data_IF_957216389066
#
_entry.id   IF_957216389066
#
_cell.length_a   1.000
_cell.length_b   1.000
_cell.length_c   1.000
_cell.angle_alpha   90.00
_cell.angle_beta   90.00
_cell.angle_gamma   90.00
#
_symmetry.space_group_name_H-M   'P 1'
#
loop_
_entity.id
_entity.type
_entity.pdbx_description
1 polymer ?
#
# COMPACT_ATOMS: atom_id res chain seq x y z
N UNK A 1 1.00 -14.15 3.89
CA UNK A 1 2.09 -13.70 4.00
C UNK A 1 2.19 -12.61 2.10
N UNK A 2 3.03 -11.44 2.39
CA UNK A 2 2.70 -10.69 1.09
C UNK A 2 4.67 -10.17 1.02
N UNK A 3 5.05 -9.80 0.25
CA UNK A 3 6.03 -9.41 -0.44
C UNK A 3 6.07 -8.11 -1.57
N UNK A 4 7.02 -7.23 -1.43
CA UNK A 4 7.16 -6.06 -2.66
C UNK A 4 7.91 -5.50 -1.83
N UNK A 5 8.21 -4.89 -3.57
CA UNK A 5 9.90 -3.84 -3.47
C UNK A 5 9.27 -2.86 -4.53
N UNK A 6 10.25 -1.84 -4.27
CA UNK A 6 9.88 -0.48 -5.13
C UNK A 6 11.21 -0.21 -5.62
N UNK A 7 11.28 0.04 -7.48
CA UNK A 7 12.32 0.68 -7.54
C UNK A 7 11.91 2.12 -7.67
N UNK A 8 13.10 3.06 -7.28
CA UNK A 8 12.50 4.52 -7.19
C UNK A 8 14.13 4.86 -8.28
N UNK A 9 13.15 5.45 -9.41
CA UNK A 9 14.73 6.72 -10.03
C UNK A 9 14.63 7.75 -9.32
N UNK A 10 16.30 8.35 -8.58
CA UNK A 10 16.29 9.48 -8.08
C UNK A 10 16.94 10.61 -9.00
N UNK A 11 16.61 11.79 -8.84
CA UNK A 11 17.13 12.91 -9.20
C UNK A 11 17.25 14.28 -7.86
N UNK A 12 18.39 14.16 -8.00
CA UNK A 12 19.21 15.08 -7.07
C UNK A 12 19.27 16.54 -7.70
N UNK A 13 19.25 17.51 -6.74
CA UNK A 13 19.22 18.88 -6.82
C UNK A 13 20.65 19.46 -6.81
N UNK A 14 20.79 19.32 -6.24
CA UNK A 14 22.33 19.44 -5.29
C UNK A 14 22.60 18.58 -3.95
N UNK A 15 24.03 18.78 -3.93
CA UNK A 15 24.71 17.69 -2.25
C UNK A 15 26.28 18.40 -1.99
N UNK A 16 26.11 18.51 -1.05
CA UNK A 16 27.06 18.59 -0.27
C UNK A 16 27.56 17.16 0.77
N UNK A 17 28.84 17.31 1.02
CA UNK A 17 29.18 16.94 2.54
C UNK A 17 30.18 16.63 2.83
N UNK A 18 30.69 16.54 4.48
CA UNK A 18 31.86 17.25 5.02
C UNK A 18 31.92 15.60 6.05
N UNK A 19 33.02 15.38 6.15
CA UNK A 19 33.53 13.91 6.92
C UNK A 19 34.79 14.24 7.55
N UNK A 20 34.87 13.34 8.77
CA UNK A 20 36.26 13.73 9.84
C UNK A 20 36.20 12.25 10.28
N UNK A 21 37.64 11.62 10.31
CA UNK A 21 37.92 11.06 11.25
C UNK A 21 39.00 10.90 11.71
N UNK A 22 39.01 10.58 13.41
CA UNK A 22 40.11 10.22 14.43
C UNK A 22 40.87 12.07 14.53
N UNK A 23 39.00 13.26 14.45
CA UNK A 23 39.59 14.84 14.71
C UNK A 23 39.94 14.88 16.10
N UNK A 24 40.99 15.60 16.51
CA UNK A 24 41.08 15.64 17.85
C UNK A 24 41.97 17.57 17.47
N UNK A 25 41.11 18.06 18.67
CA UNK A 25 41.51 19.77 18.31
C UNK A 25 41.61 19.75 20.32
N UNK A 26 42.44 20.98 20.43
CA UNK A 26 42.72 21.77 21.59
C UNK A 26 42.93 23.29 21.30
N UNK A 27 41.57 23.88 21.51
CA UNK A 27 41.46 25.44 21.40
C UNK A 27 42.02 26.52 22.27
N UNK A 28 42.85 27.56 22.65
CA UNK A 28 43.16 28.15 23.19
C UNK A 28 42.24 28.94 23.47
N UNK A 29 41.79 29.55 22.41
CA UNK A 29 40.66 30.63 22.62
C UNK A 29 39.78 30.36 21.58
N UNK A 30 38.79 30.96 20.80
CA UNK A 30 37.73 31.25 19.93
C UNK A 30 38.27 31.45 18.50
N UNK A 31 39.33 32.12 18.33
CA UNK A 31 40.20 32.25 17.19
C UNK A 31 41.57 31.41 16.70
N UNK A 32 42.29 30.71 17.82
CA UNK A 32 43.39 29.79 18.06
C UNK A 32 43.21 28.32 18.76
N UNK A 33 43.89 27.43 17.81
CA UNK A 33 43.93 26.00 18.17
C UNK A 33 45.35 26.31 18.81
N UNK A 34 45.94 25.00 20.31
CA UNK A 34 46.55 24.93 20.27
C UNK A 34 47.70 23.59 18.93
N UNK A 35 46.54 22.93 18.84
CA UNK A 35 46.72 22.16 17.70
C UNK A 35 45.66 21.57 17.15
N UNK A 36 45.25 21.24 16.19
CA UNK A 36 44.46 20.39 15.31
C UNK A 36 44.74 19.30 14.46
N UNK A 37 44.21 18.18 14.34
CA UNK A 37 44.76 17.17 13.89
C UNK A 37 43.14 15.98 13.33
N UNK A 38 43.46 15.60 12.11
CA UNK A 38 42.23 14.57 11.56
C UNK A 38 42.53 14.13 10.11
N UNK A 39 41.76 13.17 9.37
CA UNK A 39 41.46 13.31 8.40
C UNK A 39 40.33 14.20 8.09
N UNK A 40 40.01 14.33 6.91
CA UNK A 40 39.07 15.12 6.43
C UNK A 40 38.80 14.69 4.79
N UNK A 41 37.37 14.60 4.46
CA UNK A 41 36.75 14.31 3.11
C UNK A 41 35.46 15.32 3.18
N UNK A 42 35.35 16.02 2.20
CA UNK A 42 34.44 17.24 1.95
C UNK A 42 34.35 17.43 0.00
N UNK A 43 33.03 17.39 0.11
CA UNK A 43 32.79 17.60 -1.50
C UNK A 43 31.46 18.31 -1.61
N UNK A 44 31.05 18.76 -2.18
CA UNK A 44 29.88 19.49 -3.11
C UNK A 44 29.56 18.94 -4.53
N UNK A 45 28.59 19.30 -4.93
CA UNK A 45 28.35 19.61 -6.25
C UNK A 45 28.33 20.41 -7.18
N UNK A 46 28.70 20.00 -8.65
CA UNK A 46 29.19 21.26 -9.47
C UNK A 46 28.52 22.61 -9.82
N UNK A 47 26.39 22.61 -9.24
CA UNK A 47 26.12 23.40 -9.14
C UNK A 47 25.63 23.92 -7.73
N UNK A 48 26.45 23.70 -7.02
CA UNK A 48 26.42 24.02 -5.52
C UNK A 48 26.06 25.77 -5.25
N UNK A 49 26.83 26.34 -5.61
CA UNK A 49 27.19 27.65 -5.27
C UNK A 49 25.93 28.33 -6.34
N UNK A 50 25.62 27.98 -7.73
CA UNK A 50 24.60 28.47 -7.96
C UNK A 50 23.27 28.26 -7.96
N UNK A 51 23.10 27.31 -6.90
CA UNK A 51 21.72 27.01 -5.95
C UNK A 51 21.40 28.02 -4.78
N UNK A 52 22.46 28.11 -3.89
CA UNK A 52 22.60 28.87 -2.78
C UNK A 52 22.78 30.25 -2.88
N UNK A 53 24.03 30.80 -4.26
CA UNK A 53 24.07 31.93 -4.23
C UNK A 53 23.43 32.72 -4.80
N UNK A 54 22.29 32.30 -6.07
CA UNK A 54 21.86 32.82 -7.20
C UNK A 54 20.64 32.59 -6.47
N UNK A 55 19.52 33.84 -6.45
CA UNK A 55 18.03 33.64 -6.19
C UNK A 55 17.44 32.71 -7.30
N UNK A 56 16.51 31.56 -6.49
CA UNK A 56 15.53 30.73 -7.45
C UNK A 56 14.92 31.07 -8.42
N UNK A 57 15.64 31.69 -10.24
CA UNK A 57 14.39 32.24 -11.10
C UNK A 57 14.24 30.50 -11.63
N UNK A 58 13.15 30.50 -11.53
CA UNK A 58 12.45 29.37 -12.18
C UNK A 58 12.56 27.87 -11.36
N UNK A 59 11.99 26.64 -11.75
CA UNK A 59 12.22 25.33 -11.95
C UNK A 59 13.55 24.68 -11.56
N UNK A 60 14.01 24.52 -10.38
CA UNK A 60 15.42 23.87 -10.43
C UNK A 60 15.72 22.69 -11.34
N UNK A 61 16.90 22.55 -11.91
CA UNK A 61 17.44 21.41 -12.80
C UNK A 61 18.15 20.74 -11.95
N UNK A 62 17.77 19.56 -12.27
CA UNK A 62 18.49 18.33 -11.36
C UNK A 62 20.06 18.09 -11.92
N UNK A 63 20.92 18.17 -10.85
CA UNK A 63 22.36 18.16 -10.81
C UNK A 63 22.98 16.17 -10.92
N UNK A 64 21.84 15.80 -10.27
CA UNK A 64 22.47 14.18 -10.34
C UNK A 64 22.99 13.99 -11.58
N UNK A 65 23.97 12.54 -12.06
CA UNK A 65 23.92 11.88 -13.77
C UNK A 65 22.84 10.93 -13.05
N UNK A 66 22.01 10.36 -12.22
CA UNK A 66 21.91 9.37 -12.30
C UNK A 66 22.21 8.85 -10.92
N UNK A 67 20.60 8.32 -10.07
CA UNK A 67 20.29 8.23 -8.98
C UNK A 67 19.07 6.75 -9.23
N UNK A 68 19.68 5.29 -8.38
CA UNK A 68 18.54 4.42 -8.09
C UNK A 68 18.36 4.82 -6.35
N UNK A 69 17.29 3.92 -5.99
CA UNK A 69 16.75 3.27 -4.73
C UNK A 69 15.92 2.27 -4.88
N UNK A 70 15.93 1.36 -3.90
CA UNK A 70 15.50 0.31 -3.50
C UNK A 70 14.45 0.56 -2.69
N UNK A 71 13.43 -0.53 -2.27
CA UNK A 71 12.91 -0.89 -1.27
C UNK A 71 12.42 -1.77 -1.26
N UNK A 72 12.54 -2.86 -0.03
CA UNK A 72 12.12 -4.61 -0.11
C UNK A 72 10.94 -4.58 1.13
N UNK A 73 9.92 -4.83 1.40
CA UNK A 73 9.14 -5.28 2.31
C UNK A 73 8.56 -6.57 2.24
N UNK A 74 8.50 -6.96 3.39
CA UNK A 74 7.29 -8.35 3.40
C UNK A 74 6.38 -8.05 5.23
N UNK A 75 5.24 -8.61 4.87
CA UNK A 75 4.22 -8.28 5.62
C UNK A 75 3.95 -9.63 5.50
N UNK A 76 3.59 -9.80 7.23
CA UNK A 76 3.05 -11.18 7.75
C UNK A 76 1.54 -10.43 8.16
N UNK A 77 0.39 -10.99 7.64
CA UNK A 77 -0.99 -10.90 8.67
C UNK A 77 -0.95 -11.98 9.53
N UNK A 78 -1.60 -12.26 10.73
CA UNK A 78 -1.92 -13.04 11.37
C UNK A 78 -3.62 -12.73 11.19
N UNK A 79 -4.35 -13.88 10.82
CA UNK A 79 -5.75 -14.30 10.99
C UNK A 79 -6.81 -15.09 11.53
N UNK A 80 -6.81 -14.83 12.97
CA UNK A 80 -7.41 -16.02 13.45
C UNK A 80 -8.57 -15.50 13.09
N UNK A 81 -9.29 -17.20 12.96
CA UNK A 81 -10.64 -17.64 12.13
C UNK A 81 -10.82 -16.94 10.50
N UNK A 82 -10.29 -17.85 10.19
CA UNK A 82 -9.64 -16.92 8.34
C UNK A 82 -11.29 -17.34 7.84
N UNK A 83 -11.71 -18.62 8.41
CA UNK A 83 -13.03 -19.01 7.39
C UNK A 83 -13.86 -18.19 7.11
N UNK A 84 -14.72 -17.08 8.16
CA UNK A 84 -15.52 -15.99 8.60
C UNK A 84 -15.49 -14.83 7.56
N UNK A 85 -13.77 -14.83 6.62
CA UNK A 85 -13.93 -13.87 5.49
C UNK A 85 -13.62 -14.49 4.45
N UNK A 86 -14.13 -15.68 3.77
CA UNK A 86 -14.42 -16.27 3.05
C UNK A 86 -15.87 -16.49 2.67
N UNK A 87 -16.69 -16.55 1.50
CA UNK A 87 -17.58 -16.61 1.12
C UNK A 87 -18.16 -17.07 -0.11
N UNK A 88 -18.74 -17.51 -0.77
CA UNK A 88 -19.31 -18.76 -1.90
C UNK A 88 -20.23 -17.95 -2.56
N UNK A 89 -20.27 -17.47 -3.94
CA UNK A 89 -21.10 -16.71 -4.83
C UNK A 89 -21.07 -16.82 -6.59
N UNK A 90 -22.24 -16.52 -6.54
CA UNK A 90 -22.74 -16.93 -8.23
C UNK A 90 -21.73 -18.23 -8.76
N UNK A 91 -21.88 -19.50 -7.77
CA UNK A 91 -21.02 -20.06 -8.27
C UNK A 91 -19.24 -20.35 -8.14
N UNK A 92 -19.13 -19.57 -7.68
CA UNK A 92 -17.46 -19.32 -6.91
C UNK A 92 -17.30 -19.87 -5.80
N UNK A 93 -16.39 -20.15 -5.48
CA UNK A 93 -16.28 -20.33 -3.74
C UNK A 93 -14.98 -19.81 -3.18
N UNK A 94 -15.17 -19.79 -2.26
CA UNK A 94 -13.84 -19.50 -0.81
C UNK A 94 -13.11 -17.72 -1.85
N UNK A 95 -14.22 -17.46 -1.64
CA UNK A 95 -13.82 -15.98 -2.47
C UNK A 95 -13.76 -15.06 -1.03
N UNK A 96 -12.35 -13.82 -0.91
CA UNK A 96 -12.09 -13.50 -0.15
C UNK A 96 -12.88 -12.52 0.03
N UNK A 97 -13.77 -11.93 1.42
CA UNK A 97 -14.92 -10.75 1.73
C UNK A 97 -13.45 -9.40 1.52
N UNK A 98 -13.78 -8.53 0.58
CA UNK A 98 -12.99 -7.13 0.15
C UNK A 98 -13.49 -6.18 1.38
N UNK A 99 -14.62 -6.33 1.37
CA UNK A 99 -15.53 -5.39 2.62
C UNK A 99 -15.05 -5.24 4.32
N UNK A 100 -14.42 -5.87 4.66
CA UNK A 100 -13.64 -6.69 5.75
C UNK A 100 -12.38 -6.62 5.69
N UNK A 101 -12.15 -5.62 7.63
CA UNK A 101 -10.34 -5.56 7.85
C UNK A 101 -10.49 -7.58 8.58
N UNK A 102 -9.36 -8.33 7.75
CA UNK A 102 -9.48 -9.82 8.22
C UNK A 102 -8.28 -9.87 8.95
N UNK A 103 -7.40 -8.92 10.02
CA UNK A 103 -6.08 -9.23 10.23
C UNK A 103 -6.36 -9.26 11.90
N UNK A 104 -5.82 -9.77 12.77
CA UNK A 104 -6.25 -9.59 13.83
C UNK A 104 -4.55 -8.78 14.50
N UNK A 105 -3.88 -9.19 14.10
CA UNK A 105 -1.90 -8.37 14.13
C UNK A 105 -1.66 -8.77 12.29
N UNK A 106 -0.53 -7.58 12.32
CA UNK A 106 0.40 -7.67 11.11
C UNK A 106 1.50 -7.44 11.56
N UNK A 107 2.36 -7.82 11.08
CA UNK A 107 3.68 -7.42 11.21
C UNK A 107 4.33 -7.23 9.70
N UNK A 108 5.16 -6.23 9.44
CA UNK A 108 5.79 -6.03 9.00
C UNK A 108 7.02 -5.33 9.15
N UNK A 109 8.25 -6.02 8.03
CA UNK A 109 9.92 -5.88 8.37
C UNK A 109 10.14 -5.58 6.88
N UNK A 110 10.76 -4.39 6.87
CA UNK A 110 11.37 -3.34 5.26
C UNK A 110 12.99 -2.72 5.16
N UNK A 111 13.59 -2.97 4.17
CA UNK A 111 14.48 -1.97 3.92
C UNK A 111 14.07 -0.77 3.16
N UNK A 112 14.24 0.01 3.11
CA UNK A 112 13.64 1.57 2.30
C UNK A 112 15.05 1.95 2.16
N UNK A 113 14.62 3.18 1.39
CA UNK A 113 15.72 3.92 0.80
C UNK A 113 16.90 3.38 0.45
N UNK A 114 17.29 2.48 0.36
CA UNK A 114 18.75 1.97 0.09
C UNK A 114 19.17 2.39 -1.57
N UNK A 115 20.08 3.17 -1.80
CA UNK A 115 20.75 3.01 -2.83
C UNK A 115 21.62 4.58 -2.85
N UNK A 116 21.56 5.39 -3.56
CA UNK A 116 22.22 6.45 -4.05
C UNK A 116 22.31 7.64 -5.14
N UNK A 117 22.68 8.18 -5.46
CA UNK A 117 22.85 9.47 -6.33
C UNK A 117 24.06 9.92 -6.92
N UNK A 118 24.49 9.79 -7.94
CA UNK A 118 26.32 10.16 -8.55
C UNK A 118 25.84 11.61 -8.98
N UNK A 119 26.51 12.56 -8.47
CA UNK A 119 27.24 13.84 -8.46
C UNK A 119 28.67 14.35 -9.04
N UNK A 120 28.60 15.05 -10.04
CA UNK A 120 29.85 15.95 -10.41
C UNK A 120 30.41 16.72 -9.16
N UNK A 121 31.55 16.44 -9.13
CA UNK A 121 32.36 17.20 -8.19
C UNK A 121 32.24 18.78 -8.11
N UNK A 122 31.88 19.39 -7.55
CA UNK A 122 32.91 21.31 -7.65
C UNK A 122 33.51 21.68 -6.96
N UNK A 123 34.48 22.79 -8.02
CA UNK A 123 35.78 22.98 -7.49
C UNK A 123 36.99 21.97 -7.34
N UNK A 124 37.47 22.57 -5.59
CA UNK A 124 38.89 21.59 -5.88
C UNK A 124 38.46 19.92 -4.81
N UNK A 125 37.19 20.18 -4.03
CA UNK A 125 36.55 18.86 -3.18
C UNK A 125 37.13 17.69 -3.18
N UNK A 126 38.17 17.77 -2.39
CA UNK A 126 39.09 16.81 -1.87
C UNK A 126 39.07 16.46 -0.96
N UNK A 127 40.02 14.96 -0.55
CA UNK A 127 40.36 14.63 1.26
C UNK A 127 41.49 15.15 1.71
N UNK A 128 41.99 15.47 2.96
CA UNK A 128 43.07 15.68 3.31
C UNK A 128 43.42 16.16 4.45
N UNK A 129 44.39 15.69 5.41
CA UNK A 129 44.88 15.42 6.54
C UNK A 129 45.39 16.39 7.43
N UNK A 130 45.21 17.02 8.25
CA UNK A 130 45.79 18.02 9.29
C UNK A 130 46.37 17.39 10.48
N UNK A 131 47.86 17.91 10.95
CA UNK A 131 48.11 17.50 11.79
C UNK A 131 49.11 19.14 12.41
N UNK A 132 48.74 19.75 12.58
CA UNK A 132 49.55 21.23 13.11
C UNK A 132 50.15 20.58 14.69
N UNK A 133 51.88 21.18 14.43
CA UNK A 133 52.32 21.16 15.10
C UNK A 133 52.74 21.79 16.66
N UNK A 134 51.89 23.21 15.44
CA UNK A 134 52.00 24.79 16.36
C UNK A 134 50.57 25.09 16.62
N UNK A 135 50.36 26.78 17.07
CA UNK A 135 49.94 27.39 17.41
C UNK A 135 48.72 27.83 15.64
N UNK A 136 47.73 26.97 15.47
CA UNK A 136 46.73 27.51 14.18
C UNK A 136 45.73 28.30 14.52
N UNK A 137 46.17 29.29 13.65
CA UNK A 137 45.04 30.74 13.61
C UNK A 137 43.44 29.78 13.04
N UNK A 138 42.42 29.79 13.02
CA UNK A 138 41.19 29.58 12.54
C UNK A 138 40.58 30.58 12.16
N UNK A 139 40.98 32.16 11.93
CA UNK A 139 40.28 33.12 11.18
C UNK A 139 41.12 33.03 9.77
N UNK A 140 41.76 32.05 9.44
CA UNK A 140 42.21 31.57 7.88
C UNK A 140 40.86 31.29 7.54
N UNK A 141 39.95 30.87 8.46
CA UNK A 141 37.85 30.13 7.64
C UNK A 141 37.62 31.61 7.47
N UNK A 142 37.27 32.45 8.29
CA UNK A 142 36.56 33.65 8.32
C UNK A 142 36.26 34.41 6.87
N UNK A 143 37.17 34.29 5.62
CA UNK A 143 36.81 34.53 3.97
C UNK A 143 36.10 33.50 3.30
N UNK A 144 35.89 32.13 4.02
CA UNK A 144 35.03 31.43 3.52
C UNK A 144 33.55 31.30 3.44
N UNK A 145 33.15 32.48 2.55
CA UNK A 145 31.65 32.63 2.54
C UNK A 145 31.26 32.19 1.41
N UNK A 146 32.15 31.11 0.28
CA UNK A 146 31.23 30.01 -0.07
C UNK A 146 31.96 29.02 -0.11
N UNK A 147 31.80 27.61 -1.08
CA UNK A 147 32.34 26.45 -0.89
C UNK A 147 33.73 26.84 -1.74
N UNK A 148 33.95 27.65 -2.82
CA UNK A 148 34.51 27.69 -3.72
C UNK A 148 36.37 28.74 -2.70
N UNK A 149 35.52 29.77 -1.42
CA UNK A 149 36.51 30.22 -1.26
C UNK A 149 37.08 29.55 0.03
N UNK A 150 36.30 28.56 0.72
CA UNK A 150 36.86 27.51 1.36
C UNK A 150 37.68 26.35 1.01
N UNK A 151 37.83 26.23 -0.61
CA UNK A 151 38.79 25.33 -1.25
C UNK A 151 39.60 25.94 -1.54
N UNK A 152 39.42 27.37 -1.55
CA UNK A 152 41.00 27.91 -1.74
C UNK A 152 41.84 27.96 -0.66
N UNK A 153 40.94 28.26 0.36
CA UNK A 153 41.55 28.36 1.60
C UNK A 153 42.28 26.90 2.12
N UNK A 154 41.43 26.03 2.00
CA UNK A 154 42.31 24.55 2.06
C UNK A 154 43.55 24.06 1.01
N UNK A 155 43.22 24.56 0.10
CA UNK A 155 44.18 24.49 -0.77
C UNK A 155 45.67 25.83 -0.81
N UNK A 156 45.67 26.89 -0.36
CA UNK A 156 46.71 27.67 0.09
C UNK A 156 47.13 26.92 1.48
N UNK A 157 46.98 26.36 2.19
CA UNK A 157 47.52 25.94 3.75
C UNK A 157 47.99 24.47 3.04
N UNK A 158 47.35 23.56 2.48
CA UNK A 158 48.14 22.47 1.99
C UNK A 158 49.67 23.22 0.97
N UNK A 159 49.41 24.28 -0.16
CA UNK A 159 50.15 24.14 -0.74
C UNK A 159 52.03 25.17 0.13
N UNK A 160 51.14 25.87 1.26
CA UNK A 160 52.28 26.18 2.28
C UNK A 160 52.68 25.18 2.82
N UNK A 161 52.16 24.39 3.71
CA UNK A 161 52.69 23.26 4.25
C UNK A 161 53.93 22.19 3.11
N UNK A 162 53.07 21.77 1.84
CA UNK A 162 54.25 21.61 0.77
C UNK A 162 55.14 22.27 0.81
N UNK A 163 55.12 23.92 0.55
CA UNK A 163 56.22 24.48 0.15
C UNK A 163 57.35 24.85 1.27
N UNK A 164 56.83 24.32 2.79
CA UNK A 164 57.78 24.86 3.97
C UNK A 164 58.38 23.52 3.96
N UNK A 165 57.51 22.08 3.87
CA UNK A 165 58.48 20.87 3.54
C UNK A 165 57.86 20.20 5.15
N UNK A 166 56.96 20.88 5.10
CA UNK A 166 56.24 20.19 6.53
C UNK A 166 55.20 19.12 6.36
N UNK A 167 54.42 18.81 6.92
CA UNK A 167 53.42 17.53 6.82
C UNK A 167 52.09 18.06 7.45
N UNK A 168 51.71 19.55 7.69
CA UNK A 168 51.01 20.23 9.01
C UNK A 168 49.04 19.88 8.49
N UNK A 169 49.45 19.95 6.62
CA UNK A 169 48.21 19.78 5.96
C UNK A 169 48.90 19.02 4.65
N UNK A 170 48.08 17.79 4.28
CA UNK A 170 48.82 17.10 3.03
C UNK A 170 46.82 16.42 2.07
N UNK A 171 47.46 16.80 0.98
CA UNK A 171 46.38 16.28 0.43
C UNK A 171 46.37 14.71 0.38
N UNK A 172 45.02 14.20 0.29
CA UNK A 172 44.94 13.11 0.06
C UNK A 172 44.13 12.42 -0.96
N UNK A 173 44.35 13.14 -2.03
CA UNK A 173 43.16 13.55 -3.42
C UNK A 173 42.53 12.26 -3.69
N UNK A 174 41.44 12.90 -3.51
CA UNK A 174 40.15 11.46 -4.46
C UNK A 174 40.30 12.29 -5.66
N UNK A 175 40.93 11.64 -6.55
CA UNK A 175 40.98 11.52 -8.23
C UNK A 175 39.68 11.49 -9.33
N UNK A 176 38.50 11.08 -8.20
CA UNK A 176 37.45 11.16 -9.14
C UNK A 176 36.79 12.40 -9.18
N UNK A 177 36.07 12.60 -10.45
CA UNK A 177 35.24 13.78 -10.82
C UNK A 177 33.87 13.90 -10.48
N UNK A 178 33.53 13.05 -9.89
CA UNK A 178 32.36 12.06 -9.21
C UNK A 178 31.79 11.79 -7.49
N UNK A 179 30.78 11.83 -6.99
CA UNK A 179 30.97 11.57 -5.85
C UNK A 179 29.60 10.89 -5.57
N UNK A 180 29.70 9.71 -4.79
CA UNK A 180 28.03 8.85 -4.49
C UNK A 180 27.08 9.54 -3.21
N UNK A 181 26.59 10.21 -3.59
CA UNK A 181 25.79 10.58 -2.35
C UNK A 181 24.70 9.05 -1.54
N UNK A 182 24.71 8.84 -0.63
CA UNK A 182 23.91 7.94 -0.50
C UNK A 182 22.71 7.73 0.00
N UNK A 183 21.31 7.14 -0.26
CA UNK A 183 20.82 7.92 0.64
C UNK A 183 20.23 7.26 1.77
N UNK A 184 18.85 7.81 2.90
CA UNK A 184 19.08 7.28 3.76
C UNK A 184 18.70 6.08 4.40
N UNK A 185 19.63 5.24 3.64
CA UNK A 185 19.10 3.97 3.98
C UNK A 185 18.09 3.32 5.69
N UNK A 186 17.26 2.50 5.65
CA UNK A 186 16.89 2.36 7.13
C UNK A 186 16.10 1.12 6.98
N UNK A 187 16.32 0.26 8.27
CA UNK A 187 15.30 -1.04 8.67
C UNK A 187 14.17 -0.17 9.29
N UNK A 188 13.05 -0.81 8.46
CA UNK A 188 12.08 -0.51 9.66
C UNK A 188 10.88 -1.46 9.79
N UNK A 189 10.52 -1.81 10.80
CA UNK A 189 9.53 -2.94 11.57
C UNK A 189 8.35 -2.20 12.20
N UNK A 190 7.40 -2.47 11.70
CA UNK A 190 5.63 -2.58 12.05
C UNK A 190 5.11 -3.55 12.34
N UNK A 191 4.63 -2.95 13.73
CA UNK A 191 3.19 -4.07 14.34
C UNK A 191 1.53 -3.41 14.54
N UNK A 192 1.52 -3.95 13.97
CA UNK A 192 -0.23 -3.30 14.56
C UNK A 192 -1.16 -4.49 14.79
N UNK A 193 -1.28 -4.23 15.65
CA UNK A 193 -2.63 -4.85 16.46
C UNK A 193 -3.99 -4.13 16.62
N UNK A 194 -5.26 -5.05 16.15
CA UNK A 194 -6.09 -5.04 16.29
C UNK A 194 -7.08 -5.56 17.63
N UNK A 195 -7.34 -4.49 18.14
CA UNK A 195 -7.75 -4.67 19.50
C UNK A 195 -9.23 -5.00 20.19
N UNK A 196 -10.07 -4.39 19.79
CA UNK A 196 -11.69 -4.77 20.02
C UNK A 196 -12.18 -3.56 19.07
N UNK A 197 -12.92 -3.81 18.43
CA UNK A 197 -14.26 -3.20 17.42
C UNK A 197 -13.21 -2.09 16.54
N UNK A 198 -13.49 -0.90 16.83
CA UNK A 198 -12.27 0.00 16.38
C UNK A 198 -11.29 0.53 17.04
N UNK A 199 -10.87 0.07 17.68
CA UNK A 199 -9.71 -0.01 18.63
C UNK A 199 -8.40 -0.74 17.78
N UNK A 200 -7.08 0.34 17.68
CA UNK A 200 -6.43 -0.14 17.17
C UNK A 200 -4.49 -0.05 17.89
N UNK A 201 -3.87 -0.72 18.03
CA UNK A 201 -2.39 -0.26 18.17
C UNK A 201 -1.68 -0.39 17.03
N UNK A 202 -0.37 0.85 16.70
CA UNK A 202 0.42 0.40 16.03
C UNK A 202 1.91 0.97 16.58
N UNK A 203 2.75 -0.50 16.60
CA UNK A 203 4.44 0.14 16.91
C UNK A 203 5.00 0.18 15.61
N UNK A 204 5.93 1.19 15.72
CA UNK A 204 6.77 1.40 14.34
C UNK A 204 8.17 1.89 14.88
N UNK A 205 9.04 0.89 14.61
CA UNK A 205 10.70 1.77 14.67
C UNK A 205 11.08 1.29 13.07
N UNK A 206 11.72 2.73 13.13
CA UNK A 206 13.11 2.75 11.92
C UNK A 206 14.14 3.35 12.14
N UNK A 207 15.67 2.59 11.64
CA UNK A 207 16.69 2.59 12.07
C UNK A 207 17.51 2.62 11.17
N UNK A 208 18.54 3.38 11.08
CA UNK A 208 19.90 4.08 10.59
C UNK A 208 20.22 3.01 10.44
N UNK A 209 20.60 2.34 8.84
CA UNK A 209 21.45 1.02 8.51
C UNK A 209 22.71 1.55 7.63
N UNK A 210 23.08 2.92 7.93
CA UNK A 210 24.20 3.38 7.22
C UNK A 210 25.13 3.76 8.14
N UNK A 211 26.42 3.12 7.78
CA UNK A 211 27.84 3.03 8.54
C UNK A 211 28.14 4.47 8.95
N UNK A 212 28.76 4.84 10.13
CA UNK A 212 29.11 6.22 10.50
C UNK A 212 30.20 6.46 9.88
N UNK A 213 31.12 5.48 9.37
CA UNK A 213 32.05 5.90 8.65
C UNK A 213 32.48 6.05 7.47
N UNK A 214 30.97 5.99 6.94
CA UNK A 214 30.90 6.72 5.19
C UNK A 214 30.65 8.20 4.70
N UNK A 215 31.83 8.28 4.26
CA UNK A 215 32.29 10.01 4.50
C UNK A 215 30.81 10.65 3.47
N UNK A 216 30.32 10.14 2.49
CA UNK A 216 28.60 10.71 1.53
C UNK A 216 27.55 9.92 2.10
N UNK A 217 26.97 10.24 3.05
CA UNK A 217 25.17 9.42 3.44
C UNK A 217 24.55 10.35 3.89
N UNK A 218 23.14 10.53 3.71
CA UNK A 218 22.29 11.01 4.39
C UNK A 218 22.02 10.14 5.11
N UNK A 219 21.77 10.42 6.60
CA UNK A 219 20.79 9.57 8.08
C UNK A 219 19.45 9.71 7.68
N UNK A 220 18.70 8.50 8.33
CA UNK A 220 17.81 8.99 8.87
C UNK A 220 18.39 8.88 10.55
N UNK A 221 16.93 9.44 11.15
CA UNK A 221 17.43 9.47 12.98
C UNK A 221 16.71 7.84 13.12
N UNK A 222 17.66 7.26 14.03
CA UNK A 222 16.70 5.71 14.79
C UNK A 222 15.36 6.49 15.52
N UNK A 223 13.98 6.08 15.47
CA UNK A 223 13.20 6.46 15.91
C UNK A 223 12.05 5.20 16.67
N UNK A 224 11.59 5.30 17.21
CA UNK A 224 10.59 4.45 17.71
C UNK A 224 9.04 5.09 17.97
N UNK A 225 7.83 4.50 17.68
CA UNK A 225 6.53 5.19 17.93
C UNK A 225 5.15 3.85 17.95
N UNK A 226 4.70 4.34 19.07
CA UNK A 226 3.41 3.83 19.58
C UNK A 226 2.46 4.61 19.28
N UNK A 227 1.46 4.06 18.43
CA UNK A 227 0.50 5.04 18.08
C UNK A 227 -1.25 4.37 18.41
N UNK A 228 -2.03 4.11 19.58
CA UNK A 228 -3.00 4.22 20.04
C UNK A 228 -3.84 4.80 18.68
N UNK A 229 -4.88 4.24 18.15
CA UNK A 229 -5.99 4.69 17.46
C UNK A 229 -7.36 4.65 17.65
N UNK A 230 -8.21 5.13 17.30
CA UNK A 230 -9.74 5.01 17.16
C UNK A 230 -10.22 4.94 15.79
N UNK A 231 -10.40 3.89 15.30
CA UNK A 231 -10.53 4.19 14.01
C UNK A 231 -11.55 3.34 13.12
N UNK A 232 -12.65 4.08 12.54
CA UNK A 232 -14.02 3.52 11.81
C UNK A 232 -14.21 4.10 10.79
N UNK A 233 -14.96 4.04 10.14
CA UNK A 233 -15.52 3.99 8.54
C UNK A 233 -15.27 5.65 8.33
N UNK A 234 -15.71 6.48 9.03
CA UNK A 234 -15.73 8.12 8.46
C UNK A 234 -15.18 8.55 9.24
N UNK A 235 -14.47 8.17 10.48
CA UNK A 235 -13.69 8.97 11.68
C UNK A 235 -12.14 8.42 12.02
N UNK A 236 -11.45 8.95 12.31
CA UNK A 236 -9.92 7.98 12.81
C UNK A 236 -9.37 9.28 13.70
N UNK A 237 -9.24 8.38 14.93
CA UNK A 237 -8.35 9.53 16.19
C UNK A 237 -7.03 8.40 15.72
N UNK A 238 -5.78 9.43 15.68
CA UNK A 238 -4.66 8.54 16.10
C UNK A 238 -3.94 9.37 17.10
N UNK A 239 -3.18 8.72 17.82
CA UNK A 239 -2.17 9.29 19.04
C UNK A 239 -0.62 9.17 18.40
N UNK A 240 0.00 9.50 18.14
CA UNK A 240 1.51 8.92 17.61
C UNK A 240 1.83 9.34 19.02
N UNK A 241 2.75 8.78 19.20
CA UNK A 241 3.54 8.67 20.89
C UNK A 241 5.45 8.24 20.03
N UNK A 242 6.03 9.18 19.70
CA UNK A 242 7.42 8.93 19.19
C UNK A 242 8.57 9.20 20.16
N UNK A 243 9.68 8.41 20.06
CA UNK A 243 10.98 8.91 20.43
C UNK A 243 11.76 8.78 19.34
N UNK A 244 12.32 10.27 19.18
CA UNK A 244 13.60 10.12 18.31
C UNK A 244 15.01 10.42 18.53
N UNK A 245 16.12 9.91 17.97
CA UNK A 245 17.50 10.45 18.45
C UNK A 245 17.86 11.61 18.82
N UNK A 246 17.37 12.78 17.78
CA UNK A 246 17.82 14.31 17.49
C UNK A 246 16.43 14.87 18.65
N UNK A 247 15.26 14.81 18.79
CA UNK A 247 14.69 15.23 19.47
C UNK A 247 13.96 14.96 20.23
N UNK A 248 14.51 13.77 21.00
CA UNK A 248 13.27 12.85 22.38
C UNK A 248 12.54 12.61 21.69
N UNK A 249 11.31 12.84 22.73
CA UNK A 249 9.76 12.08 23.17
C UNK A 249 8.90 13.65 22.70
N UNK A 250 8.25 12.67 21.61
CA UNK A 250 7.06 13.89 21.09
C UNK A 250 5.75 12.93 20.87
N UNK A 251 5.26 13.62 21.44
CA UNK A 251 3.45 13.14 21.07
C UNK A 251 2.44 13.76 20.41
N UNK A 252 2.18 13.20 19.26
CA UNK A 252 1.23 14.16 17.95
C UNK A 252 -0.43 13.52 18.18
N UNK A 253 -0.81 14.33 17.58
CA UNK A 253 -2.41 13.70 17.46
C UNK A 253 -2.48 14.06 16.13
N UNK A 254 -3.56 13.24 15.44
CA UNK A 254 -4.08 13.12 14.41
C UNK A 254 -5.33 12.59 14.18
N UNK A 255 -6.02 13.11 13.32
CA UNK A 255 -7.69 13.03 12.79
C UNK A 255 -7.48 12.47 11.47
N UNK A 256 -8.48 11.41 11.35
CA UNK A 256 -8.58 11.13 9.77
C UNK A 256 -10.47 11.39 9.85
N UNK A 257 -10.61 12.17 8.36
CA UNK A 257 -11.89 12.72 8.61
C UNK A 257 -12.21 11.73 6.47
N UNK A 258 -12.62 11.01 6.80
CA UNK A 258 -13.10 9.94 5.43
C UNK A 258 -12.08 9.61 4.40
N UNK A 259 -11.61 10.53 3.76
CA UNK A 259 -10.56 10.95 2.85
C UNK A 259 -9.38 11.32 3.39
N UNK A 260 -9.73 12.48 4.01
CA UNK A 260 -8.61 13.67 4.84
C UNK A 260 -8.39 12.97 5.96
N UNK A 261 -6.94 13.19 5.83
CA UNK A 261 -6.10 13.03 7.37
C UNK A 261 -4.97 13.97 7.24
N UNK A 262 -5.35 14.76 8.86
CA UNK A 262 -4.59 16.06 9.04
C UNK A 262 -4.24 15.91 10.61
N UNK A 263 -3.04 15.82 11.13
CA UNK A 263 -2.32 15.75 12.09
C UNK A 263 -1.00 16.82 12.52
N UNK A 264 -0.81 16.88 13.51
CA UNK A 264 0.86 17.34 14.37
C UNK A 264 1.50 16.30 15.01
N UNK A 265 2.80 16.56 14.66
CA UNK A 265 3.75 15.37 15.06
C UNK A 265 3.93 15.23 16.63
N UNK A 266 4.12 16.89 17.26
CA UNK A 266 4.18 17.67 18.69
C UNK A 266 3.11 18.38 19.25
N UNK A 267 1.88 18.03 19.50
CA UNK A 267 0.61 18.86 20.41
C UNK A 267 1.39 20.23 21.04
N UNK A 268 2.53 19.70 21.50
CA UNK A 268 3.13 20.97 22.23
C UNK A 268 2.94 22.49 21.73
N UNK A 269 3.31 22.32 20.30
CA UNK A 269 3.05 23.63 18.99
C UNK A 269 2.19 24.22 19.47
N UNK A 270 0.84 23.76 19.32
CA UNK A 270 -0.79 24.00 19.29
C UNK A 270 -1.22 24.51 20.16
N UNK A 271 -0.77 23.96 22.02
CA UNK A 271 -0.91 24.67 23.28
C UNK A 271 -0.04 26.04 23.87
N UNK A 272 1.59 26.20 23.22
CA UNK A 272 2.46 26.32 23.70
C UNK A 272 2.68 27.35 25.37
N UNK A 273 2.71 26.68 26.53
CA UNK A 273 3.65 27.23 26.99
C UNK A 273 5.06 26.58 27.19
N UNK A 274 5.87 26.94 26.81
CA UNK A 274 7.13 26.39 26.83
C UNK A 274 8.50 26.46 26.00
N UNK A 275 9.47 25.58 26.02
CA UNK A 275 10.43 25.70 24.67
C UNK A 275 9.68 24.64 23.63
N UNK A 276 9.62 25.21 22.48
CA UNK A 276 8.86 24.28 21.50
C UNK A 276 10.27 24.20 20.42
N UNK A 277 10.48 22.46 20.69
CA UNK A 277 11.62 22.28 19.61
C UNK A 277 11.57 22.19 18.17
N UNK A 278 10.17 22.28 17.79
CA UNK A 278 10.11 22.49 16.36
C UNK A 278 8.39 22.22 16.16
N UNK A 279 7.56 22.57 15.14
CA UNK A 279 6.26 22.49 14.59
C UNK A 279 6.21 21.65 13.37
N UNK A 280 5.77 20.49 13.53
CA UNK A 280 5.23 20.16 12.42
C UNK A 280 4.08 19.88 11.84
N UNK A 281 3.53 19.97 10.78
CA UNK A 281 2.16 19.22 10.74
C UNK A 281 1.99 18.40 9.13
N UNK A 282 1.27 17.84 9.24
CA UNK A 282 1.12 17.06 8.11
C UNK A 282 -0.58 16.99 7.40
N UNK A 283 -1.21 17.02 5.95
CA UNK A 283 -2.36 16.69 5.41
C UNK A 283 -2.08 15.92 4.56
N UNK A 284 -2.94 14.73 4.29
CA UNK A 284 -2.79 13.64 3.10
C UNK A 284 -4.43 13.32 2.73
N UNK A 285 -4.15 13.35 1.51
CA UNK A 285 -5.69 12.93 0.84
C UNK A 285 -5.72 11.38 0.66
N UNK A 286 -6.30 10.88 1.14
CA UNK A 286 -6.61 8.86 0.93
C UNK A 286 -8.19 8.95 -0.14
N UNK A 287 -7.75 8.84 -1.34
CA UNK A 287 -9.63 8.45 -1.75
C UNK A 287 -9.39 7.08 -1.62
N UNK A 288 -10.37 6.08 -0.74
CA UNK A 288 -10.05 4.73 -0.93
C UNK A 288 -11.78 4.38 -1.94
N UNK A 289 -11.34 2.92 -3.00
CA UNK A 289 -12.57 2.30 -3.65
C UNK A 289 -12.72 1.79 -2.34
N UNK A 290 -14.02 1.95 -2.34
CA UNK A 290 -14.88 1.00 -0.85
C UNK A 290 -15.90 -0.04 -2.28
N UNK A 291 -15.44 -1.21 -1.27
CA UNK A 291 -16.50 -2.66 -1.48
C UNK A 291 -17.05 -2.96 -0.38
N UNK A 292 -18.26 -2.98 -1.34
CA UNK A 292 -19.42 -3.62 -0.30
C UNK A 292 -19.41 -5.49 -0.41
N UNK A 293 -20.31 -6.13 0.20
CA UNK A 293 -20.27 -7.52 0.17
C UNK A 293 -21.39 -7.88 -1.12
N UNK A 294 -21.41 -8.58 -1.88
CA UNK A 294 -22.67 -8.52 -2.93
C UNK A 294 -24.11 -9.31 -2.19
N UNK A 295 -24.79 -8.58 -2.30
CA UNK A 295 -26.35 -8.53 -1.74
C UNK A 295 -26.32 -9.96 -2.46
N UNK A 296 -27.31 -10.77 -1.30
CA UNK A 296 -28.41 -12.32 -1.53
C UNK A 296 -28.95 -12.13 -1.17
N UNK A 297 -30.18 -11.95 -1.37
CA UNK A 297 -31.76 -11.36 -0.10
C UNK A 297 -32.11 -13.07 0.27
N UNK A 298 -32.08 -13.78 0.08
CA UNK A 298 -33.01 -14.85 -0.15
C UNK A 298 -32.08 -16.21 0.77
N UNK A 299 -30.74 -15.79 0.16
CA UNK A 299 -29.64 -16.93 0.72
C UNK A 299 -28.88 -17.87 -0.06
N UNK A 300 -29.75 -17.92 -1.47
CA UNK A 300 -29.09 -18.97 -1.86
C UNK A 300 -27.63 -18.73 -2.90
N UNK A 301 -27.33 -17.55 -2.89
CA UNK A 301 -25.72 -18.04 -3.25
C UNK A 301 -25.66 -17.28 -4.58
N UNK A 302 -26.56 -17.12 -5.36
CA UNK A 302 -26.43 -16.06 -6.43
C UNK A 302 -26.85 -14.59 -5.89
N UNK A 303 -26.07 -13.66 -6.24
CA UNK A 303 -26.21 -12.69 -5.90
C UNK A 303 -27.49 -11.51 -6.67
N UNK A 304 -28.17 -10.79 -6.02
CA UNK A 304 -29.53 -10.15 -6.51
C UNK A 304 -29.38 -9.72 -7.64
N UNK A 305 -28.06 -9.29 -8.39
CA UNK A 305 -27.50 -8.82 -9.27
C UNK A 305 -27.95 -9.70 -10.93
N UNK A 306 -27.69 -11.47 -10.34
CA UNK A 306 -27.58 -12.23 -11.50
C UNK A 306 -28.89 -12.86 -11.24
N UNK A 307 -29.76 -12.93 -10.21
CA UNK A 307 -30.70 -13.42 -9.76
C UNK A 307 -31.92 -13.24 -10.28
N UNK A 308 -32.56 -14.11 -11.14
CA UNK A 308 -33.75 -13.28 -11.48
C UNK A 308 -34.96 -13.55 -10.51
N UNK A 309 -34.82 -14.52 -9.78
CA UNK A 309 -35.77 -14.82 -8.16
C UNK A 309 -35.35 -14.24 -6.38
N UNK A 310 -34.59 -12.95 -7.16
CA UNK A 310 -34.39 -12.63 -5.83
C UNK A 310 -35.22 -12.42 -4.09
N UNK A 311 -36.14 -12.80 -4.10
CA UNK A 311 -36.82 -13.37 -2.94
C UNK A 311 -36.97 -14.59 -2.17
N UNK A 312 -37.16 -15.71 -3.44
CA UNK A 312 -36.94 -17.24 -3.55
C UNK A 312 -35.83 -17.95 -3.96
N UNK A 313 -35.53 -18.75 -2.99
CA UNK A 313 -34.48 -19.46 -3.16
C UNK A 313 -34.09 -20.46 -4.33
N UNK A 314 -33.36 -20.29 -5.47
CA UNK A 314 -33.25 -21.19 -6.16
C UNK A 314 -31.81 -21.84 -6.25
N UNK A 315 -32.11 -22.42 -7.67
CA UNK A 315 -30.87 -23.16 -8.14
C UNK A 315 -29.66 -22.13 -9.20
N UNK A 316 -28.05 -22.32 -9.10
CA UNK A 316 -27.79 -21.43 -9.61
C UNK A 316 -27.62 -21.79 -11.27
N UNK A 317 -28.01 -23.24 -11.64
CA UNK A 317 -28.71 -23.18 -13.19
C UNK A 317 -29.42 -22.38 -13.87
N UNK A 318 -30.58 -21.91 -12.76
CA UNK A 318 -31.79 -21.54 -12.98
C UNK A 318 -31.70 -20.23 -12.45
N UNK A 319 -30.40 -19.22 -12.42
CA UNK A 319 -29.81 -17.74 -11.90
C UNK A 319 -30.48 -17.27 -10.60
N UNK A 320 -30.83 -18.65 -9.92
CA UNK A 320 -31.39 -18.09 -8.90
C UNK A 320 -32.85 -19.14 -8.48
N UNK A 321 -33.78 -18.73 -9.76
CA UNK A 321 -35.13 -19.39 -9.90
C UNK A 321 -35.07 -20.98 -9.00
N UNK A 322 -36.76 -21.17 -8.37
CA UNK A 322 -36.44 -22.55 -7.96
C UNK A 322 -36.75 -23.49 -8.97
N UNK A 323 -36.99 -24.48 -8.98
CA UNK A 323 -37.71 -25.63 -10.07
C UNK A 323 -37.65 -26.60 -8.55
N UNK A 324 -39.25 -26.73 -8.53
CA UNK A 324 -39.96 -27.28 -7.01
C UNK A 324 -40.22 -28.74 -7.22
N UNK A 325 -40.62 -29.29 -8.81
CA UNK A 325 -40.57 -30.47 -9.21
C UNK A 325 -39.22 -31.04 -9.76
N UNK A 326 -38.34 -30.44 -10.19
CA UNK A 326 -36.92 -30.93 -10.42
C UNK A 326 -36.94 -31.46 -12.09
N UNK A 327 -38.13 -31.21 -12.62
CA UNK A 327 -38.49 -31.20 -13.65
C UNK A 327 -36.95 -30.48 -15.46
N UNK A 328 -36.19 -30.06 -14.75
CA UNK A 328 -35.47 -29.05 -15.20
C UNK A 328 -35.91 -27.49 -15.83
N UNK A 329 -37.33 -27.35 -15.51
CA UNK A 329 -37.80 -26.13 -16.09
C UNK A 329 -38.09 -25.21 -14.60
N UNK A 330 -37.47 -23.82 -14.73
CA UNK A 330 -37.64 -23.31 -13.12
C UNK A 330 -39.69 -22.65 -13.22
N UNK A 331 -40.20 -22.52 -12.28
CA UNK A 331 -41.71 -22.74 -11.25
C UNK A 331 -42.00 -21.34 -12.61
N UNK A 332 -41.33 -20.27 -12.59
CA UNK A 332 -41.42 -19.04 -13.70
C UNK A 332 -42.66 -19.42 -15.00
N UNK A 333 -41.52 -20.68 -15.20
CA UNK A 333 -41.75 -21.05 -16.55
C UNK A 333 -42.45 -22.11 -16.65
N UNK A 334 -42.83 -23.00 -15.82
CA UNK A 334 -43.49 -24.15 -15.71
C UNK A 334 -45.04 -23.96 -15.30
N UNK A 335 -45.95 -24.69 -16.16
CA UNK A 335 -47.32 -24.92 -15.79
C UNK A 335 -47.91 -25.37 -14.84
N UNK A 336 -46.77 -26.50 -14.45
CA UNK A 336 -47.15 -27.19 -13.68
C UNK A 336 -46.35 -27.33 -12.93
N UNK A 337 -45.42 -26.08 -12.15
CA UNK A 337 -44.57 -26.35 -11.38
C UNK A 337 -44.21 -27.44 -9.91
N UNK A 338 -45.18 -28.40 -9.53
CA UNK A 338 -45.30 -29.34 -8.52
C UNK A 338 -45.24 -30.48 -9.11
N UNK A 339 -45.49 -30.96 -10.02
CA UNK A 339 -45.63 -31.93 -10.89
C UNK A 339 -44.90 -32.26 -12.12
N UNK A 340 -43.48 -33.09 -12.17
CA UNK A 340 -42.35 -33.02 -12.84
C UNK A 340 -43.01 -33.33 -14.64
N UNK A 341 -43.02 -32.67 -15.60
CA UNK A 341 -43.41 -32.94 -17.12
C UNK A 341 -42.65 -32.76 -18.00
N UNK A 342 -42.93 -32.63 -19.33
CA UNK A 342 -42.16 -32.05 -20.42
C UNK A 342 -41.83 -30.90 -21.09
N UNK A 343 -40.78 -30.53 -21.48
CA UNK A 343 -40.95 -28.89 -22.03
C UNK A 343 -41.38 -28.61 -23.44
N UNK A 344 -41.93 -30.09 -23.87
CA UNK A 344 -43.14 -29.82 -24.67
C UNK A 344 -44.26 -28.82 -24.28
N UNK A 345 -44.97 -29.26 -23.27
CA UNK A 345 -45.93 -28.79 -22.55
C UNK A 345 -45.50 -28.04 -21.30
N UNK A 346 -44.62 -27.16 -21.13
CA UNK A 346 -44.07 -26.39 -20.56
C UNK A 346 -43.99 -26.92 -19.28
N UNK A 347 -43.63 -27.87 -18.96
CA UNK A 347 -43.47 -28.80 -17.44
C UNK A 347 -44.89 -29.05 -17.47
N UNK A 348 -45.62 -29.60 -18.10
CA UNK A 348 -46.64 -30.39 -17.40
C UNK A 348 -46.81 -31.86 -18.28
N UNK A 349 -47.04 -32.78 -17.03
CA UNK A 349 -46.90 -34.27 -17.71
C UNK A 349 -48.20 -34.83 -18.97
N UNK A 350 -47.38 -35.54 -19.36
CA UNK A 350 -48.51 -36.22 -20.19
C UNK A 350 -48.39 -37.93 -20.05
N UNK A 351 -49.30 -38.55 -19.40
CA UNK A 351 -49.23 -39.81 -18.72
C UNK A 351 -49.01 -41.26 -19.77
N UNK A 352 -49.88 -41.07 -20.76
CA UNK A 352 -50.32 -41.79 -21.44
C UNK A 352 -49.57 -41.31 -22.99
N UNK A 353 -49.41 -40.09 -23.80
CA UNK A 353 -48.90 -39.51 -24.50
C UNK A 353 -49.53 -39.69 -25.93
N UNK A 354 -50.67 -38.99 -25.57
CA UNK A 354 -51.85 -38.43 -26.33
C UNK A 354 -51.42 -37.59 -27.10
N UNK A 355 -50.41 -36.67 -26.78
CA UNK A 355 -50.06 -35.31 -26.81
C UNK A 355 -50.71 -34.15 -26.29
N UNK A 356 -51.87 -34.22 -25.82
CA UNK A 356 -52.42 -33.85 -24.46
C UNK A 356 -52.35 -33.65 -23.51
N UNK A 357 -51.36 -32.39 -22.79
CA UNK A 357 -50.95 -32.76 -21.45
C UNK A 357 -52.32 -32.87 -20.31
N UNK A 358 -51.62 -33.87 -19.03
CA UNK A 358 -52.84 -34.05 -18.20
C UNK A 358 -53.81 -33.01 -17.90
N UNK A 359 -53.34 -31.58 -17.36
CA UNK A 359 -54.06 -30.65 -17.28
C UNK A 359 -54.87 -30.81 -18.12
N UNK A 360 -55.26 -30.76 -19.05
CA UNK A 360 -55.82 -30.27 -20.11
C UNK A 360 -56.65 -31.83 -20.84
N UNK A 361 -55.99 -33.01 -20.50
CA UNK A 361 -56.99 -34.07 -20.72
C UNK A 361 -57.92 -34.78 -19.71
N UNK A 362 -58.97 -35.10 -20.57
CA UNK A 362 -59.84 -35.26 -19.55
C UNK A 362 -60.51 -37.61 -19.53
N UNK A 363 -59.28 -37.64 -20.27
CA UNK A 363 -58.62 -39.06 -19.58
C UNK A 363 -57.36 -39.28 -19.54
N UNK A 364 -56.64 -38.82 -18.94
CA UNK A 364 -54.76 -38.69 -18.85
C UNK A 364 -54.24 -40.26 -18.24
N UNK A 365 -55.43 -41.10 -18.10
CA UNK A 365 -54.34 -42.40 -18.15
C UNK A 365 -54.71 -43.01 -19.61
N UNK A 366 -55.53 -43.19 -20.56
CA UNK A 366 -55.50 -43.63 -21.80
C UNK A 366 -55.46 -42.50 -22.88
N UNK A 367 -54.78 -42.78 -23.65
CA UNK A 367 -54.36 -42.24 -24.83
C UNK A 367 -55.80 -42.33 -25.83
N UNK A 368 -56.30 -40.68 -26.22
CA UNK A 368 -57.53 -40.08 -26.56
C UNK A 368 -56.60 -39.65 -27.98
N UNK A 369 -57.95 -39.21 -28.20
CA UNK A 369 -58.00 -38.37 -29.58
C UNK A 369 -58.10 -36.56 -29.17
N UNK A 370 -57.82 -35.71 -29.71
CA UNK A 370 -57.78 -34.25 -29.73
C UNK A 370 -59.32 -33.84 -30.05
N UNK A 371 -59.75 -34.43 -30.79
CA UNK A 371 -61.41 -34.26 -31.10
C UNK A 371 -62.10 -34.33 -29.51
N UNK A 372 -61.92 -35.19 -28.90
CA UNK A 372 -62.54 -36.04 -27.71
C UNK A 372 -61.97 -35.54 -26.32
N UNK A 373 -61.18 -34.04 -26.51
CA UNK A 373 -60.13 -34.05 -25.18
C UNK A 373 -59.30 -35.41 -24.69
N UNK A 374 -58.23 -35.70 -25.61
CA UNK A 374 -57.55 -36.94 -25.03
C UNK A 374 -58.67 -38.30 -24.80
N UNK A 375 -59.85 -38.54 -24.35
CA UNK A 375 -60.32 -39.33 -24.54
C UNK A 375 -60.76 -40.36 -25.61
N UNK A 376 -60.53 -41.91 -25.54
CA UNK A 376 -60.54 -43.23 -26.39
C UNK A 376 -62.13 -43.01 -27.48
N UNK A 377 -61.94 -43.06 -28.46
CA UNK A 377 -63.54 -43.22 -29.31
C UNK A 377 -62.96 -44.88 -30.59
N UNK A 378 -63.21 -45.83 -29.31
CA UNK A 378 -62.55 -47.22 -30.00
C UNK A 378 -63.41 -47.86 -30.92
N UNK A 379 -64.36 -46.96 -31.78
CA UNK A 379 -64.71 -48.24 -33.00
C UNK A 379 -65.55 -47.33 -33.52
N UNK A 380 -65.08 -45.55 -33.54
CA UNK A 380 -65.05 -44.52 -34.49
C UNK A 380 -66.44 -44.24 -34.83
N UNK A 381 -67.47 -44.30 -33.95
CA UNK A 381 -68.34 -43.27 -34.24
C UNK A 381 -68.60 -42.53 -33.45
N UNK A 382 -67.45 -41.96 -33.00
CA UNK A 382 -67.86 -40.00 -32.59
C UNK A 382 -68.28 -40.32 -31.10
N UNK A 383 -68.76 -41.17 -30.47
CA UNK A 383 -69.24 -41.14 -28.72
C UNK A 383 -67.94 -41.87 -28.37
N UNK A 384 -67.56 -40.83 -26.86
CA UNK A 384 -66.17 -41.25 -26.19
C UNK A 384 -66.82 -42.59 -25.51
N UNK A 385 -65.61 -43.42 -25.42
CA UNK A 385 -65.95 -44.88 -24.88
C UNK A 385 -66.64 -44.81 -23.04
N UNK A 386 -66.10 -43.80 -22.50
CA UNK A 386 -67.15 -43.50 -21.33
C UNK A 386 -68.68 -43.45 -21.68
N UNK A 387 -68.83 -42.57 -22.80
CA UNK A 387 -70.30 -42.17 -22.70
C UNK A 387 -71.12 -42.90 -24.01
N UNK A 388 -70.28 -44.01 -23.91
CA UNK A 388 -70.91 -44.99 -25.47
C UNK A 388 -71.21 -46.72 -24.58
N UNK A 389 -72.75 -47.28 -24.87
CA UNK A 389 -73.42 -48.36 -24.25
C UNK A 389 -72.58 -49.43 -25.14
N UNK A 390 -71.76 -49.14 -25.94
CA UNK A 390 -71.25 -50.36 -27.10
C UNK A 390 -70.06 -49.97 -27.24
N UNK A 391 -68.90 -49.69 -26.94
CA UNK A 391 -67.39 -48.88 -27.26
C UNK A 391 -66.49 -49.89 -27.60
N UNK A 392 -67.02 -50.95 -28.57
CA UNK A 392 -66.85 -51.99 -29.59
C UNK A 392 -67.05 -52.22 -30.74
N UNK A 393 -68.35 -52.23 -30.91
CA UNK A 393 -69.20 -51.80 -32.12
C UNK A 393 -68.96 -51.44 -33.23
N UNK A 394 -68.00 -51.96 -33.91
CA UNK A 394 -67.32 -51.08 -35.66
C UNK A 394 -68.86 -50.71 -36.37
N UNK A 395 -69.12 -49.69 -36.66
CA UNK A 395 -70.20 -49.40 -37.42
C UNK A 395 -69.69 -48.99 -38.44
#
# INVERSE_FOLDING_TARGET
>A
MKAGGKIKYLQGYTAAYMYTDNFSYDLQNKDTSNYLAGDFAYGYSKNFDEYFGGGLTGLPKAASKFGLGFDLGVVYEWRPNWEKYKYDMDGKTNLWARNMNKYKARVGVSVVDLGGLRFEKGGLSRDFSVNTSNLFNLRTFNSANSFLNFDKAIDSLINQSTALGNKEWVANENIDQTFLMRTPAAFSIQADYHIWKWFYVNATGMFNIISTKRATKVKVANQMSITPSFDFAWLGLHLPLSINEYSGFKAGVATRLGPLTIGVTDFRALFAKGRVQGADFYLGLRIPVLYDAPDDKDGDKVSDKKDDCVTEPGLLSFNGCPDTDGDGIKDMDDDCATIPGIAEFNGCPDIDGDKIPDKDDACPEVAGLKEFNGCPDTDGDKIIDKEDDCPKLLV
#
